data_IF_400232221601
#
_entry.id   IF_400232221601
#
_cell.length_a   1.000
_cell.length_b   1.000
_cell.length_c   1.000
_cell.angle_alpha   90.00
_cell.angle_beta   90.00
_cell.angle_gamma   90.00
#
_symmetry.space_group_name_H-M   'P 1'
#
loop_
_entity.id
_entity.type
_entity.pdbx_description
1 polymer ?
#
# COMPACT_ATOMS: atom_id res chain seq x y z
N UNK A 1 -24.29 -4.52 11.83
CA UNK A 1 -24.36 -4.27 13.04
C UNK A 1 -24.84 -2.31 12.97
N UNK A 2 -25.40 -1.35 13.77
CA UNK A 2 -25.21 -0.11 13.67
C UNK A 2 -23.49 -0.12 14.84
N UNK A 3 -23.01 0.89 13.94
CA UNK A 3 -22.57 1.55 14.37
C UNK A 3 -21.73 3.14 13.74
N UNK A 4 -20.39 3.50 14.30
CA UNK A 4 -20.70 5.21 13.94
C UNK A 4 -19.43 4.60 12.60
N UNK A 5 -19.49 5.73 11.31
CA UNK A 5 -18.76 5.37 10.24
C UNK A 5 -18.39 6.52 9.51
N UNK A 6 -18.15 6.36 8.94
CA UNK A 6 -17.57 8.17 8.14
C UNK A 6 -18.44 8.06 6.49
N UNK A 7 -18.99 9.59 6.51
CA UNK A 7 -19.81 9.78 5.53
C UNK A 7 -19.49 10.93 4.51
N UNK A 8 -19.38 10.82 3.55
CA UNK A 8 -18.44 12.08 2.85
C UNK A 8 -19.62 12.39 1.92
N UNK A 9 -19.72 14.11 1.63
CA UNK A 9 -20.62 14.55 0.91
C UNK A 9 -19.76 14.98 -0.46
N UNK A 10 -20.40 14.96 -1.09
CA UNK A 10 -19.70 14.50 -2.72
C UNK A 10 -19.75 15.93 -3.23
N UNK A 11 -20.65 16.95 -2.78
CA UNK A 11 -20.94 18.16 -3.29
C UNK A 11 -19.77 18.83 -2.33
N UNK A 12 -19.86 19.01 -1.20
CA UNK A 12 -18.67 20.07 -0.62
C UNK A 12 -17.35 19.29 -0.94
N UNK A 13 -16.76 18.05 -1.13
CA UNK A 13 -15.60 17.44 -1.60
C UNK A 13 -14.86 18.22 -3.02
N UNK A 14 -14.11 18.29 -2.96
CA UNK A 14 -12.96 19.41 -3.86
C UNK A 14 -12.49 18.45 -4.66
N UNK A 15 -12.23 17.00 -3.80
CA UNK A 15 -11.34 15.88 -5.16
C UNK A 15 -9.72 16.16 -4.31
N UNK A 16 -9.13 16.63 -3.26
CA UNK A 16 -7.72 17.12 -2.99
C UNK A 16 -7.41 15.59 -2.71
N UNK A 17 -7.75 14.52 -2.32
CA UNK A 17 -7.70 13.51 -1.72
C UNK A 17 -6.23 13.09 -0.53
N UNK A 18 -6.82 14.65 0.32
CA UNK A 18 -6.10 14.20 1.65
C UNK A 18 -6.71 13.38 2.38
N UNK A 19 -7.84 13.01 2.65
CA UNK A 19 -8.59 11.93 3.33
C UNK A 19 -8.36 10.87 2.89
N UNK A 20 -8.04 10.31 2.08
CA UNK A 20 -7.52 8.82 1.44
C UNK A 20 -6.05 8.73 1.60
N UNK A 21 -4.99 9.79 2.11
CA UNK A 21 -3.76 9.60 2.48
C UNK A 21 -3.82 9.34 3.85
N UNK A 22 -4.60 10.10 4.85
CA UNK A 22 -5.01 10.17 6.17
C UNK A 22 -5.32 8.93 6.76
N UNK A 23 -6.50 8.61 5.97
CA UNK A 23 -7.10 7.13 6.28
C UNK A 23 -5.88 6.30 6.38
N UNK A 24 -5.28 5.59 7.23
CA UNK A 24 -4.55 4.50 7.81
C UNK A 24 -5.42 3.04 7.57
N UNK A 25 -6.11 2.80 7.74
CA UNK A 25 -6.99 1.89 7.58
C UNK A 25 -7.08 1.47 5.62
N UNK A 26 -7.18 2.23 4.86
CA UNK A 26 -7.14 2.23 3.41
C UNK A 26 -8.79 2.04 2.91
N UNK A 27 -9.40 2.49 4.04
CA UNK A 27 -11.28 2.91 3.64
C UNK A 27 -11.40 3.79 2.55
N UNK A 28 -11.04 4.59 2.16
CA UNK A 28 -11.61 5.96 1.32
C UNK A 28 -10.48 5.52 0.25
N UNK A 29 -10.99 5.78 -1.09
CA UNK A 29 -10.55 5.89 -2.37
C UNK A 29 -11.03 7.03 -2.87
N UNK A 30 -10.41 7.67 -4.18
CA UNK A 30 -10.98 8.58 -5.24
C UNK A 30 -11.62 7.64 -6.19
N UNK A 31 -12.87 8.54 -6.80
CA UNK A 31 -13.73 7.86 -7.39
C UNK A 31 -13.84 9.08 -8.25
N UNK A 32 -13.75 8.87 -9.32
CA UNK A 32 -14.61 9.99 -10.47
C UNK A 32 -13.77 11.83 -9.85
N UNK A 33 -12.35 11.82 -9.01
CA UNK A 33 -12.16 12.76 -8.49
C UNK A 33 -12.62 13.40 -7.45
N UNK A 34 -13.74 12.53 -6.38
CA UNK A 34 -14.28 12.67 -5.58
C UNK A 34 -13.53 11.26 -4.42
N UNK A 35 -13.51 11.82 -3.17
CA UNK A 35 -13.81 10.78 -2.28
C UNK A 35 -14.63 10.18 -1.57
N UNK A 36 -14.43 8.55 -1.55
CA UNK A 36 -15.77 7.44 -1.58
C UNK A 36 -14.90 6.48 -0.23
N UNK A 37 -16.23 5.96 0.66
CA UNK A 37 -15.59 5.45 1.69
C UNK A 37 -15.63 4.21 0.98
N UNK A 38 -14.86 3.40 0.39
CA UNK A 38 -14.91 2.12 -0.50
C UNK A 38 -15.22 0.72 -0.12
N UNK A 39 -14.45 0.72 1.38
CA UNK A 39 -14.43 -0.71 2.05
C UNK A 39 -14.75 -0.01 3.83
N UNK A 40 -16.14 -0.09 3.68
CA UNK A 40 -16.98 0.08 5.02
C UNK A 40 -16.20 -0.66 5.92
N UNK A 41 -15.84 -2.11 5.86
CA UNK A 41 -15.22 -2.75 6.49
C UNK A 41 -14.02 -2.35 7.26
N UNK A 42 -13.29 -1.66 6.89
CA UNK A 42 -11.76 -1.05 7.05
C UNK A 42 -11.99 -0.16 7.54
N UNK A 43 -13.11 0.66 7.64
CA UNK A 43 -13.53 2.27 8.53
C UNK A 43 -13.37 1.56 9.88
N UNK A 44 -12.60 2.35 10.85
CA UNK A 44 -12.25 2.06 12.75
C UNK A 44 -13.81 3.19 12.82
N UNK A 45 -14.06 4.26 12.51
CA UNK A 45 -15.19 4.92 12.65
C UNK A 45 -13.99 5.96 13.68
N UNK A 46 -12.96 6.34 13.85
CA UNK A 46 -12.13 6.87 14.63
C UNK A 46 -12.01 8.50 14.23
N UNK A 47 -11.72 8.75 12.59
CA UNK A 47 -12.11 10.02 11.96
C UNK A 47 -11.07 10.33 11.87
N UNK A 48 -9.84 10.23 11.88
CA UNK A 48 -8.72 10.88 11.64
C UNK A 48 -8.74 11.28 9.79
N UNK A 49 -9.63 11.13 9.19
CA UNK A 49 -9.41 11.35 7.67
C UNK A 49 -10.15 13.26 8.20
N UNK A 50 -11.16 13.41 9.36
CA UNK A 50 -11.87 14.31 9.37
C UNK A 50 -11.23 15.69 9.46
N UNK A 51 -10.13 15.91 10.09
CA UNK A 51 -9.16 17.08 9.93
C UNK A 51 -8.27 17.36 9.14
N UNK A 52 -8.39 16.57 7.98
CA UNK A 52 -7.46 16.70 6.82
C UNK A 52 -8.29 17.23 5.89
N UNK A 53 -9.55 17.24 6.16
CA UNK A 53 -10.74 17.61 4.96
C UNK A 53 -10.84 19.32 5.21
N UNK A 54 -9.93 19.76 3.50
CA UNK A 54 -9.94 21.07 3.92
C UNK A 54 -11.57 22.03 3.64
N UNK A 55 -12.79 21.09 3.04
CA UNK A 55 -14.09 21.61 2.84
C UNK A 55 -15.28 21.60 4.13
N UNK A 56 -14.70 20.43 4.93
CA UNK A 56 -15.10 19.53 5.57
C UNK A 56 -16.24 19.18 5.17
N UNK A 57 -16.04 18.16 3.99
CA UNK A 57 -17.35 17.53 3.63
C UNK A 57 -17.34 15.83 4.38
N UNK A 58 -16.41 15.70 5.23
CA UNK A 58 -16.59 14.58 5.79
C UNK A 58 -17.13 14.80 7.19
N UNK A 59 -17.89 14.13 7.74
CA UNK A 59 -18.71 14.06 9.04
C UNK A 59 -18.69 12.22 9.37
N UNK A 60 -19.12 12.25 10.29
CA UNK A 60 -19.93 10.69 11.24
C UNK A 60 -21.20 10.86 10.52
N UNK A 61 -22.04 8.95 10.73
CA UNK A 61 -23.16 8.98 10.62
C UNK A 61 -23.16 7.59 11.18
N UNK A 62 -24.12 8.01 12.15
CA UNK A 62 -24.29 6.11 12.75
C UNK A 62 -25.99 5.18 11.68
N UNK A 63 -24.82 4.09 11.18
CA UNK A 63 -26.04 3.31 10.16
C UNK A 63 -25.62 2.33 10.45
N UNK A 64 -26.23 0.93 9.77
CA UNK A 64 -26.02 -0.05 9.69
C UNK A 64 -24.99 0.04 8.82
N UNK A 65 -23.46 -1.00 9.19
CA UNK A 65 -22.23 -1.25 8.72
C UNK A 65 -21.85 -2.28 8.72
N UNK A 66 -20.66 -2.81 7.95
CA UNK A 66 -19.80 -4.21 8.09
C UNK A 66 -19.31 -3.92 9.54
N UNK A 67 -18.91 -5.14 10.61
CA UNK A 67 -17.90 -4.59 11.24
C UNK A 67 -16.96 -4.33 11.04
N UNK A 68 -16.32 -3.82 11.57
CA UNK A 68 -14.26 -3.22 11.31
C UNK A 68 -13.86 -4.59 11.09
N UNK A 69 -13.22 -4.80 10.64
CA UNK A 69 -12.38 -6.27 10.63
C UNK A 69 -10.99 -5.48 10.12
N UNK A 70 -10.19 -6.00 11.57
CA UNK A 70 -8.80 -5.65 11.78
C UNK A 70 -7.99 -6.53 11.00
N UNK A 71 -8.17 -7.36 10.78
CA UNK A 71 -7.09 -8.85 10.05
C UNK A 71 -7.51 -8.58 8.43
N UNK A 72 -8.54 -7.83 7.52
CA UNK A 72 -8.29 -7.74 6.69
C UNK A 72 -7.79 -6.42 6.11
N UNK A 73 -7.42 -5.94 7.32
CA UNK A 73 -6.96 -4.06 7.21
C UNK A 73 -5.54 -4.66 7.15
N UNK A 74 -5.13 -5.24 8.14
CA UNK A 74 -3.74 -5.46 8.46
C UNK A 74 -3.36 -6.35 7.52
N UNK A 75 -4.45 -7.40 6.45
CA UNK A 75 -3.67 -8.02 5.33
C UNK A 75 -3.50 -7.33 4.28
N UNK A 76 -4.31 -6.34 3.78
CA UNK A 76 -4.40 -5.20 2.65
C UNK A 76 -3.04 -4.38 3.04
N UNK A 77 -2.54 -4.42 3.95
CA UNK A 77 -1.39 -2.60 4.66
C UNK A 77 -0.06 -4.27 4.84
N UNK A 78 -0.43 -4.96 4.60
CA UNK A 78 1.10 -5.92 4.26
C UNK A 78 1.19 -5.67 2.78
N UNK A 79 2.92 -5.43 3.20
CA UNK A 79 3.25 -5.37 1.87
C UNK A 79 2.80 -6.40 0.61
N UNK A 80 1.99 -5.97 -0.97
CA UNK A 80 1.45 -7.18 -1.18
C UNK A 80 2.77 -7.28 -2.09
N UNK A 81 3.66 -7.17 -1.61
CA UNK A 81 4.76 -8.36 -2.21
C UNK A 81 5.35 -9.45 -1.95
N UNK A 82 5.17 -10.60 -2.77
CA UNK A 82 5.26 -11.92 -2.64
C UNK A 82 6.65 -11.99 -2.36
N UNK A 83 8.05 -11.51 -2.59
CA UNK A 83 8.71 -11.31 -1.90
C UNK A 83 9.35 -10.62 -0.91
N UNK A 84 9.37 -10.94 -0.10
CA UNK A 84 9.80 -10.54 1.46
C UNK A 84 10.78 -11.53 2.01
N UNK A 85 12.01 -11.58 1.93
CA UNK A 85 12.81 -10.85 1.80
C UNK A 85 13.67 -10.01 0.61
N UNK A 86 13.73 -8.96 0.49
CA UNK A 86 14.12 -8.41 -1.07
C UNK A 86 15.73 -8.60 -1.48
N UNK A 87 16.44 -8.28 -0.01
CA UNK A 87 17.82 -8.62 -0.34
C UNK A 87 18.41 -9.70 -0.88
N UNK A 88 19.04 -9.82 -2.35
CA UNK A 88 19.58 -10.75 -2.56
C UNK A 88 20.44 -11.77 -1.13
N UNK A 89 21.23 -11.54 -0.42
CA UNK A 89 21.72 -12.22 0.21
C UNK A 89 20.88 -13.08 1.58
N UNK A 90 20.01 -12.57 1.72
CA UNK A 90 18.63 -13.16 2.25
C UNK A 90 17.52 -13.55 1.84
N UNK A 91 17.12 -13.48 0.53
CA UNK A 91 15.92 -14.13 -0.43
C UNK A 91 16.17 -15.87 -0.61
N UNK A 92 15.08 -16.44 -0.51
CA UNK A 92 15.81 -18.17 -0.54
C UNK A 92 15.49 -18.56 -2.21
N UNK A 93 16.38 -19.43 -2.60
CA UNK A 93 16.16 -19.49 -3.90
C UNK A 93 15.44 -20.03 -4.61
N UNK A 94 14.86 -21.49 -3.90
CA UNK A 94 13.44 -21.93 -4.16
C UNK A 94 12.29 -21.16 -3.88
N UNK A 95 11.88 -20.07 -3.77
CA UNK A 95 11.04 -19.68 -3.77
C UNK A 95 9.23 -19.25 -5.17
N UNK A 96 8.26 -19.51 -4.09
CA UNK A 96 7.17 -20.12 -4.96
C UNK A 96 7.05 -18.70 -6.17
N UNK A 97 7.37 -17.41 -5.47
CA UNK A 97 6.97 -16.33 -6.39
C UNK A 97 8.31 -16.05 -7.37
N UNK A 98 9.26 -16.87 -7.27
CA UNK A 98 9.94 -16.96 -8.74
C UNK A 98 9.37 -17.59 -10.10
N UNK A 99 8.72 -18.27 -9.63
CA UNK A 99 8.06 -19.35 -10.90
C UNK A 99 7.30 -18.44 -11.66
N UNK A 100 8.06 -18.41 -12.74
CA UNK A 100 7.19 -17.49 -14.40
C UNK A 100 7.25 -15.91 -13.94
N UNK A 101 8.06 -15.42 -12.69
CA UNK A 101 7.76 -13.76 -12.63
C UNK A 101 9.21 -13.11 -13.28
N UNK A 102 8.49 -12.04 -13.89
CA UNK A 102 9.40 -11.14 -14.03
C UNK A 102 10.57 -9.99 -13.46
N UNK A 103 11.81 -10.35 -13.30
CA UNK A 103 12.79 -10.43 -12.16
C UNK A 103 13.21 -8.68 -11.99
N UNK A 104 13.30 -8.50 -11.53
CA UNK A 104 13.96 -6.76 -11.05
C UNK A 104 14.87 -6.88 -10.53
N UNK A 105 16.64 -6.98 -10.79
CA UNK A 105 17.72 -7.04 -10.10
C UNK A 105 18.37 -5.77 -10.12
N UNK A 106 18.27 -4.77 -9.14
CA UNK A 106 18.85 -3.08 -8.31
C UNK A 106 19.24 -3.05 -7.18
N UNK A 107 20.19 -1.89 -7.46
CA UNK A 107 21.05 -1.50 -6.36
C UNK A 107 20.32 -1.10 -5.22
N UNK A 108 20.49 -1.13 -4.25
CA UNK A 108 19.85 -0.97 -2.59
C UNK A 108 19.23 0.33 -2.73
N UNK A 109 19.88 1.39 -3.13
CA UNK A 109 20.04 2.49 -2.87
C UNK A 109 19.50 3.10 -4.61
N UNK A 110 18.97 2.80 -5.11
CA UNK A 110 18.35 3.29 -6.55
C UNK A 110 16.83 3.58 -5.91
N UNK A 111 15.84 3.21 -5.05
CA UNK A 111 14.46 3.83 -5.00
C UNK A 111 14.88 4.93 -4.14
N UNK A 112 15.61 5.31 -3.24
CA UNK A 112 16.00 6.71 -2.62
C UNK A 112 16.27 7.84 -3.31
N UNK A 113 17.25 7.10 -4.54
CA UNK A 113 17.98 8.20 -5.52
C UNK A 113 16.68 8.56 -6.51
N UNK A 114 15.90 7.50 -6.85
CA UNK A 114 14.98 7.78 -8.21
C UNK A 114 13.16 7.67 -7.41
N UNK A 115 12.89 8.76 -7.95
CA UNK A 115 11.25 8.88 -7.01
C UNK A 115 10.36 8.39 -7.43
N UNK A 116 10.67 7.93 -8.58
CA UNK A 116 9.40 7.26 -8.87
C UNK A 116 9.37 5.53 -9.39
N UNK A 117 10.33 5.05 -8.42
CA UNK A 117 11.34 4.04 -8.50
C UNK A 117 10.20 2.72 -8.71
N UNK A 118 9.22 2.84 -7.74
CA UNK A 118 8.21 1.62 -7.73
C UNK A 118 7.16 1.60 -8.37
N UNK A 119 6.78 2.69 -9.49
CA UNK A 119 6.15 2.84 -10.32
C UNK A 119 6.53 2.45 -11.53
N UNK A 120 7.76 2.91 -11.90
CA UNK A 120 8.11 2.73 -13.05
C UNK A 120 9.40 1.11 -13.39
N UNK A 121 9.75 0.57 -12.20
CA UNK A 121 10.92 -0.47 -12.65
C UNK A 121 9.78 -1.86 -11.75
N UNK A 122 9.49 -1.35 -10.28
CA UNK A 122 9.10 -2.50 -9.52
C UNK A 122 7.69 -3.22 -10.08
N UNK A 123 7.02 -2.44 -10.41
CA UNK A 123 5.20 -2.69 -10.71
C UNK A 123 5.40 -4.11 -11.61
N UNK A 124 5.08 -4.88 -11.42
CA UNK A 124 4.58 -6.54 -12.05
C UNK A 124 6.09 -6.89 -11.82
N UNK A 125 7.02 -6.58 -10.78
CA UNK A 125 8.20 -7.42 -11.17
C UNK A 125 8.73 -7.98 -9.48
N UNK A 126 9.56 -9.13 -9.69
CA UNK A 126 9.60 -9.55 -8.06
C UNK A 126 11.17 -8.96 -8.22
N UNK A 127 11.16 -8.50 -6.96
CA UNK A 127 12.65 -7.39 -6.46
C UNK A 127 13.46 -7.82 -5.77
N UNK A 128 15.31 -7.65 -5.92
CA UNK A 128 16.10 -8.34 -5.56
C UNK A 128 16.76 -7.14 -5.34
N UNK A 129 17.28 -6.78 -4.26
CA UNK A 129 18.23 -5.79 -4.42
C UNK A 129 19.92 -6.30 -3.26
N UNK A 130 20.53 -5.18 -3.82
CA UNK A 130 21.88 -5.18 -3.50
C UNK A 130 22.95 -4.38 -3.74
N UNK A 131 24.38 -4.39 -2.88
CA UNK A 131 25.36 -3.10 -3.26
C UNK A 131 26.50 -3.71 -4.00
N UNK A 132 26.70 -3.57 -5.32
CA UNK A 132 28.45 -4.45 -5.81
C UNK A 132 29.22 -3.22 -4.75
N UNK A 133 29.32 -2.82 -4.45
CA UNK A 133 30.21 -2.37 -3.76
C UNK A 133 30.53 -2.74 -2.21
N UNK A 134 29.41 -2.80 -1.53
CA UNK A 134 29.39 -3.09 0.28
C UNK A 134 29.11 -4.41 0.35
N UNK A 135 28.38 -5.06 -0.50
CA UNK A 135 28.38 -6.34 -0.44
C UNK A 135 29.63 -7.25 -0.92
N UNK A 136 30.11 -7.93 0.25
CA UNK A 136 31.40 -8.59 -0.14
C UNK A 136 31.22 -9.94 -0.72
N UNK A 137 29.99 -10.18 -1.40
CA UNK A 137 29.31 -11.58 -1.66
C UNK A 137 29.43 -11.31 -3.34
N UNK A 138 29.64 -12.52 -4.14
CA UNK A 138 29.59 -12.70 -5.19
C UNK A 138 28.24 -13.71 -5.57
N UNK A 139 27.67 -13.04 -6.04
CA UNK A 139 26.17 -13.70 -6.13
C UNK A 139 25.73 -14.19 -7.53
N UNK A 140 26.60 -14.65 -8.29
CA UNK A 140 26.53 -14.80 -9.41
C UNK A 140 25.95 -16.63 -9.59
N UNK A 141 26.40 -17.38 -8.73
CA UNK A 141 26.10 -18.86 -8.30
C UNK A 141 24.25 -18.69 -7.49
N UNK A 142 24.11 -17.44 -6.79
CA UNK A 142 22.97 -17.96 -6.41
C UNK A 142 21.82 -17.32 -7.12
N UNK A 143 21.91 -16.04 -8.57
CA UNK A 143 21.25 -15.80 -9.39
C UNK A 143 21.03 -16.67 -10.28
N UNK A 144 21.89 -17.45 -10.47
CA UNK A 144 21.68 -18.75 -11.73
C UNK A 144 21.10 -19.98 -11.11
N UNK A 145 21.16 -20.14 -9.88
CA UNK A 145 20.12 -20.80 -9.40
C UNK A 145 18.98 -21.16 -9.38
#
# INVERSE_FOLDING_TARGET
>A
MIRKIIRIDKEKCNGCGACAVACHEGALDMIDGKAELVREHFCDGLGDCLPECPTGAISFEEREAPEYDEEAVKAAQMPKRPNWPVQIKLAPINAPYFDGANLLIAADCTAYAYASFHRDFIRNRVTLIGCPKLDQVDYSEKLTA
#
